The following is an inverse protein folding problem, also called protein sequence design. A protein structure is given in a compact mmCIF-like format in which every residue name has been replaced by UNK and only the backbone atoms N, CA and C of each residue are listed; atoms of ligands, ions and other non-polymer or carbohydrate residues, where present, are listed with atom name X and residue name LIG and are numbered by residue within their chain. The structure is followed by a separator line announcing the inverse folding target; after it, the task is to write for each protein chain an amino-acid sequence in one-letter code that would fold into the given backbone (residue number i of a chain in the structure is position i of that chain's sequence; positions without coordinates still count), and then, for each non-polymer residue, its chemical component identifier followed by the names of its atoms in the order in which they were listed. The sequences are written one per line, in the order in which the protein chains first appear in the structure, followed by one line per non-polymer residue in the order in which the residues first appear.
data_IF_551994802660
#
_entry.id   IF_551994802660
#
_cell.length_a   1.000
_cell.length_b   1.000
_cell.length_c   1.000
_cell.angle_alpha   90.00
_cell.angle_beta   90.00
_cell.angle_gamma   90.00
#
_symmetry.space_group_name_H-M   'P 1'
#
loop_
_entity.id
_entity.type
_entity.pdbx_description
1 polymer ?
#
# COMPACT_ATOMS: atom_id res chain seq x y z
N UNK A 1 -8.37 33.45 18.14
CA UNK A 1 -9.63 33.05 19.47
C UNK A 1 -8.64 32.65 20.49
N UNK A 2 -8.26 33.84 21.38
CA UNK A 2 -7.48 33.39 23.16
C UNK A 2 -8.65 32.40 23.83
N UNK A 3 -8.17 31.48 24.18
CA UNK A 3 -9.16 30.79 25.06
C UNK A 3 -8.96 31.42 26.77
N UNK A 4 -9.84 32.08 26.90
CA UNK A 4 -9.86 32.45 28.15
C UNK A 4 -10.45 31.49 29.44
N UNK A 5 -10.56 30.08 29.05
CA UNK A 5 -11.42 29.26 30.14
C UNK A 5 -10.04 28.02 30.27
N UNK A 6 -8.66 28.65 30.20
CA UNK A 6 -7.68 27.54 30.37
C UNK A 6 -7.63 26.28 30.32
N UNK A 7 -8.45 25.97 29.02
CA UNK A 7 -8.64 24.59 28.86
C UNK A 7 -7.87 24.31 28.35
N UNK A 8 -7.47 22.76 28.93
CA UNK A 8 -6.53 21.30 28.88
C UNK A 8 -6.60 19.97 28.25
N UNK A 9 -6.17 19.73 26.93
CA UNK A 9 -6.05 18.49 26.34
C UNK A 9 -4.29 18.00 26.95
N UNK A 10 -4.82 16.46 28.08
CA UNK A 10 -3.19 16.39 28.49
C UNK A 10 -3.24 14.57 27.65
N UNK A 11 -2.17 13.96 26.76
CA UNK A 11 -2.19 12.63 26.06
C UNK A 11 -0.92 12.57 26.69
N UNK A 12 -1.17 11.35 27.34
CA UNK A 12 0.19 10.46 27.48
C UNK A 12 1.05 9.86 25.98
N UNK A 13 2.42 9.70 26.86
CA UNK A 13 3.43 9.95 25.64
C UNK A 13 4.57 8.94 26.21
N UNK A 14 4.29 7.63 26.50
CA UNK A 14 4.29 6.13 27.05
C UNK A 14 5.69 5.78 26.15
N UNK A 15 5.61 5.71 25.00
CA UNK A 15 6.77 5.25 24.05
C UNK A 15 7.85 6.37 24.13
N UNK A 16 7.54 7.39 23.97
CA UNK A 16 8.97 8.43 23.65
C UNK A 16 9.55 8.47 25.06
N UNK A 17 8.92 8.18 26.28
CA UNK A 17 9.41 8.05 27.93
C UNK A 17 10.53 7.09 27.34
N UNK A 18 10.64 6.27 26.35
CA UNK A 18 11.18 5.28 26.39
C UNK A 18 12.93 5.62 26.64
N UNK A 19 13.87 4.95 27.12
CA UNK A 19 14.99 5.47 27.64
C UNK A 19 16.21 5.19 25.91
N UNK A 20 16.89 5.86 25.84
CA UNK A 20 17.19 6.14 24.24
C UNK A 20 18.45 4.82 24.29
N UNK A 21 18.94 4.11 24.72
CA UNK A 21 19.37 3.19 24.60
C UNK A 21 18.41 1.71 24.74
N UNK A 22 17.50 1.45 24.84
CA UNK A 22 16.25 0.96 24.45
C UNK A 22 15.32 1.15 23.11
N UNK A 23 15.42 2.33 22.75
CA UNK A 23 15.08 2.12 21.21
C UNK A 23 15.39 1.36 20.76
N UNK A 24 14.76 0.59 19.70
CA UNK A 24 15.08 -0.30 18.78
C UNK A 24 15.48 -1.74 19.12
N UNK A 25 15.04 -2.03 20.21
CA UNK A 25 14.74 -3.26 20.75
C UNK A 25 13.58 -4.31 21.83
N UNK A 26 13.60 -5.46 22.27
CA UNK A 26 12.36 -5.76 22.46
C UNK A 26 11.74 -5.07 23.87
N UNK A 27 12.29 -4.14 24.66
CA UNK A 27 12.00 -3.61 25.59
C UNK A 27 11.06 -2.45 25.07
N UNK A 28 11.69 -1.92 23.88
CA UNK A 28 10.58 -0.77 23.50
C UNK A 28 9.05 -1.12 22.70
N UNK A 29 8.91 -2.65 22.78
CA UNK A 29 7.82 -3.38 21.88
C UNK A 29 6.53 -2.99 23.14
N UNK A 30 5.26 -2.49 22.15
CA UNK A 30 4.03 -3.18 23.12
C UNK A 30 4.13 -4.16 24.22
N UNK A 31 3.86 -4.36 25.33
CA UNK A 31 3.74 -5.24 26.47
C UNK A 31 2.40 -6.53 25.74
N UNK A 32 2.17 -7.86 25.71
CA UNK A 32 1.26 -8.16 25.25
C UNK A 32 1.03 -9.46 26.64
N UNK A 33 -0.52 -9.45 26.16
CA UNK A 33 -1.17 -9.13 25.73
C UNK A 33 -1.45 -7.66 25.71
N UNK A 34 -2.31 -6.93 24.90
CA UNK A 34 -2.69 -5.49 24.82
C UNK A 34 -3.77 -5.60 25.85
N UNK A 35 -4.09 -4.45 26.90
CA UNK A 35 -5.33 -4.28 27.76
C UNK A 35 -5.67 -3.71 26.51
N UNK A 36 -7.18 -3.49 27.00
CA UNK A 36 -8.36 -2.93 26.08
C UNK A 36 -9.12 -2.05 26.81
N UNK A 37 -9.72 -1.09 26.04
CA UNK A 37 -10.00 0.23 26.49
C UNK A 37 -11.96 -0.12 25.51
N UNK A 38 -12.60 -0.03 26.71
CA UNK A 38 -14.09 -0.19 26.41
C UNK A 38 -14.64 1.41 26.09
N UNK A 39 -14.75 1.95 25.12
CA UNK A 39 -15.10 3.35 24.36
C UNK A 39 -16.87 3.76 24.89
N UNK A 40 -17.63 2.68 24.87
CA UNK A 40 -19.09 2.42 25.49
C UNK A 40 -18.87 3.30 26.90
N UNK A 41 -18.41 3.37 27.86
CA UNK A 41 -18.37 3.67 28.61
C UNK A 41 -18.10 5.25 28.95
N UNK A 42 -17.56 5.76 27.69
CA UNK A 42 -17.91 7.38 27.53
C UNK A 42 -18.59 7.54 26.49
N UNK A 43 -19.76 8.31 27.46
CA UNK A 43 -21.13 8.62 26.50
C UNK A 43 -21.00 9.06 25.35
N UNK A 44 -20.20 8.98 24.59
CA UNK A 44 -20.30 9.24 23.24
C UNK A 44 -20.43 8.45 21.84
N UNK A 45 -20.60 9.24 20.72
CA UNK A 45 -20.86 8.61 19.65
C UNK A 45 -19.57 8.65 18.66
N UNK A 46 -18.13 8.00 19.22
CA UNK A 46 -16.65 8.02 18.36
C UNK A 46 -16.91 6.93 17.57
N UNK A 47 -16.65 7.03 16.06
CA UNK A 47 -16.50 6.67 14.54
C UNK A 47 -15.64 5.43 14.51
N UNK A 48 -16.24 4.49 15.63
CA UNK A 48 -15.11 3.22 15.60
C UNK A 48 -15.58 2.01 14.84
N UNK A 49 -14.58 1.13 14.27
CA UNK A 49 -15.17 0.20 13.92
C UNK A 49 -15.52 -0.93 15.09
N UNK A 50 -15.01 -0.77 16.44
CA UNK A 50 -15.33 -1.43 17.04
C UNK A 50 -15.25 -0.44 18.86
N UNK A 51 -16.39 -0.64 19.88
CA UNK A 51 -16.31 0.05 20.76
C UNK A 51 -14.76 -0.64 22.22
N UNK A 52 -14.63 -1.97 21.84
CA UNK A 52 -13.33 -2.11 21.96
C UNK A 52 -11.96 -1.63 21.92
N UNK A 53 -11.40 -0.79 22.26
CA UNK A 53 -10.02 -0.33 21.59
C UNK A 53 -8.84 -0.76 22.46
N UNK A 54 -7.79 -1.59 21.39
CA UNK A 54 -6.59 -1.97 22.20
C UNK A 54 -5.81 -0.48 21.98
N UNK A 55 -4.85 -1.09 23.41
CA UNK A 55 -4.18 -0.22 23.83
C UNK A 55 -2.43 -0.76 23.45
N UNK A 56 -2.08 -0.07 22.35
CA UNK A 56 -0.55 -0.32 21.75
C UNK A 56 0.22 0.15 22.91
N UNK A 57 0.08 1.70 23.19
CA UNK A 57 0.98 2.11 24.51
C UNK A 57 -0.26 2.97 25.12
N UNK A 58 0.16 3.08 26.08
CA UNK A 58 -1.02 3.75 27.41
C UNK A 58 -0.42 3.83 28.94
N UNK A 59 -1.06 4.69 29.66
CA UNK A 59 -0.76 4.60 31.10
C UNK A 59 -2.28 4.72 31.56
N UNK A 60 -2.90 4.05 32.26
CA UNK A 60 -3.83 4.05 33.50
C UNK A 60 -3.98 5.42 33.55
N UNK A 61 -5.12 6.19 33.82
CA UNK A 61 -5.02 7.05 34.71
C UNK A 61 -5.55 7.25 36.27
N UNK A 62 -5.21 7.67 37.32
CA UNK A 62 -5.39 8.05 38.94
C UNK A 62 -6.83 7.53 39.33
N UNK A 63 -7.84 7.01 38.40
CA UNK A 63 -9.16 6.77 37.86
C UNK A 63 -9.77 5.19 37.58
N UNK A 64 -8.66 4.78 37.49
CA UNK A 64 -7.80 3.23 36.81
C UNK A 64 -8.59 3.45 35.26
N UNK A 65 -9.34 3.92 34.71
CA UNK A 65 -9.05 4.40 33.20
C UNK A 65 -8.61 4.71 32.14
N UNK A 66 -8.41 4.73 30.51
CA UNK A 66 -7.97 5.53 29.63
C UNK A 66 -8.32 7.09 29.78
N UNK A 67 -9.59 7.27 30.00
CA UNK A 67 -9.69 8.64 29.61
C UNK A 67 -10.17 9.37 31.19
N UNK A 68 -10.36 10.82 31.02
CA UNK A 68 -11.29 11.54 32.22
C UNK A 68 -11.32 12.71 31.26
N UNK A 69 -12.68 13.03 31.66
CA UNK A 69 -13.35 14.04 30.78
C UNK A 69 -14.05 14.81 32.01
N UNK A 70 -13.56 16.51 32.05
CA UNK A 70 -14.03 17.35 32.86
C UNK A 70 -14.57 18.91 32.31
N UNK A 71 -15.16 19.61 32.30
CA UNK A 71 -15.10 20.87 31.51
C UNK A 71 -14.53 21.91 30.68
N UNK A 72 -13.03 21.73 31.45
CA UNK A 72 -12.36 22.56 30.88
C UNK A 72 -11.10 21.65 30.96
N UNK A 73 -11.10 20.52 31.05
CA UNK A 73 -9.99 19.55 30.48
C UNK A 73 -9.88 18.20 30.45
N UNK A 74 -9.55 17.00 29.24
CA UNK A 74 -9.36 15.82 29.12
C UNK A 74 -8.20 15.42 29.10
N UNK A 75 -8.03 14.00 29.90
CA UNK A 75 -7.11 13.67 29.89
C UNK A 75 -7.71 12.26 29.15
N UNK A 76 -6.00 12.10 28.55
CA UNK A 76 -5.81 10.53 27.56
C UNK A 76 -4.40 9.64 28.02
N UNK A 77 -5.03 8.57 28.57
CA UNK A 77 -3.93 7.28 28.98
C UNK A 77 -4.09 6.76 27.88
N UNK A 78 -4.12 6.87 26.54
CA UNK A 78 -3.83 6.22 25.55
C UNK A 78 -2.46 7.30 25.25
N UNK A 79 -1.59 6.68 24.63
CA UNK A 79 -0.41 7.46 24.04
C UNK A 79 -0.66 6.97 22.59
N UNK A 80 -1.74 8.02 22.18
CA UNK A 80 -2.37 8.34 20.63
C UNK A 80 -0.91 8.59 19.73
N UNK A 81 0.08 9.26 20.15
CA UNK A 81 1.07 9.55 19.25
C UNK A 81 2.31 8.53 19.22
N UNK A 82 2.75 8.28 20.10
CA UNK A 82 3.62 6.89 20.35
C UNK A 82 2.94 5.88 19.82
N UNK A 83 1.39 5.38 19.87
CA UNK A 83 1.23 4.39 19.28
C UNK A 83 0.96 4.25 17.60
N UNK A 84 0.51 5.59 17.04
CA UNK A 84 0.60 6.05 15.57
C UNK A 84 1.89 5.96 15.24
N UNK A 85 2.83 6.63 15.79
CA UNK A 85 4.39 6.59 15.49
C UNK A 85 4.51 4.81 15.02
N UNK A 86 4.90 3.90 16.33
CA UNK A 86 5.02 2.39 16.07
C UNK A 86 4.38 2.13 15.15
N UNK A 87 2.97 2.51 14.80
CA UNK A 87 2.00 2.11 13.64
C UNK A 87 2.75 2.15 12.29
N UNK A 88 2.57 3.35 12.23
CA UNK A 88 2.91 4.27 10.94
C UNK A 88 4.50 4.47 10.00
N UNK A 89 5.49 3.77 11.27
CA UNK A 89 6.66 3.92 11.11
C UNK A 89 7.32 2.05 10.60
N UNK A 90 6.09 1.53 10.96
CA UNK A 90 6.04 -0.29 11.41
C UNK A 90 7.56 -0.64 12.02
N UNK A 91 7.41 -0.06 13.39
CA UNK A 91 8.64 -0.07 14.33
C UNK A 91 8.94 -1.40 14.27
N UNK A 92 8.19 -2.47 14.60
CA UNK A 92 8.47 -3.69 15.24
C UNK A 92 9.20 -4.39 13.98
N UNK A 93 8.76 -4.00 12.38
CA UNK A 93 9.41 -4.61 11.50
C UNK A 93 10.75 -4.59 11.52
N UNK A 94 11.46 -3.24 12.38
CA UNK A 94 12.88 -3.18 12.63
C UNK A 94 13.87 -3.81 13.68
N UNK A 95 12.99 -4.19 14.86
CA UNK A 95 13.00 -4.58 16.17
C UNK A 95 13.33 -6.42 16.11
N UNK A 96 11.94 -6.55 15.14
CA UNK A 96 11.76 -8.43 15.56
C UNK A 96 12.45 -8.92 13.69
N UNK A 97 13.33 -9.95 13.90
CA UNK A 97 14.09 -10.54 13.15
C UNK A 97 13.11 -11.56 11.63
N UNK A 98 11.92 -11.60 12.35
CA UNK A 98 11.26 -12.62 11.19
C UNK A 98 11.01 -12.28 9.81
N UNK A 99 11.22 -12.89 9.04
CA UNK A 99 11.05 -12.93 7.55
C UNK A 99 10.69 -13.57 6.92
N UNK A 100 9.63 -13.77 5.93
CA UNK A 100 9.22 -14.56 4.88
C UNK A 100 10.11 -15.10 4.01
N UNK A 101 9.87 -16.17 2.93
CA UNK A 101 10.67 -16.24 2.08
C UNK A 101 11.20 -14.96 0.41
N UNK A 102 10.64 -14.53 0.95
CA UNK A 102 11.19 -13.05 0.26
C UNK A 102 11.88 -11.90 1.04
N UNK A 103 11.71 -12.08 2.24
CA UNK A 103 12.66 -11.21 3.43
C UNK A 103 11.45 -10.21 3.82
N UNK A 104 10.56 -10.60 3.80
CA UNK A 104 9.52 -9.03 4.24
C UNK A 104 9.27 -9.48 5.55
N UNK A 105 8.30 -8.67 6.30
CA UNK A 105 8.25 -8.85 7.51
C UNK A 105 6.55 -9.44 7.58
N UNK A 106 6.59 -10.99 8.03
CA UNK A 106 5.14 -10.84 7.46
C UNK A 106 4.05 -10.73 8.30
N UNK A 107 2.72 -10.25 7.94
CA UNK A 107 1.54 -9.34 8.38
C UNK A 107 1.21 -10.29 10.04
N UNK A 108 0.88 -11.85 9.65
CA UNK A 108 0.97 -13.26 10.55
C UNK A 108 2.24 -12.45 11.67
N UNK A 109 3.32 -12.22 11.81
CA UNK A 109 3.99 -11.56 12.71
C UNK A 109 3.84 -10.26 13.49
N UNK A 110 3.03 -9.59 13.14
CA UNK A 110 2.27 -8.01 13.56
C UNK A 110 2.05 -8.28 14.88
N UNK A 111 1.95 -7.14 15.58
CA UNK A 111 1.21 -6.79 16.80
C UNK A 111 -0.26 -7.37 16.25
N UNK A 112 -0.67 -6.51 15.40
CA UNK A 112 -2.02 -6.22 14.85
C UNK A 112 -2.72 -7.32 14.56
N UNK A 113 -1.62 -8.53 14.07
CA UNK A 113 -2.39 -9.53 13.79
C UNK A 113 -2.82 -10.63 15.03
N UNK A 114 -1.63 -10.73 16.14
CA UNK A 114 -1.58 -11.33 17.20
C UNK A 114 -2.89 -10.74 18.48
N UNK A 115 -3.21 -9.59 17.81
CA UNK A 115 -3.85 -8.87 18.92
C UNK A 115 -5.50 -8.46 18.29
N UNK A 116 -5.38 -9.17 16.88
CA UNK A 116 -7.23 -9.25 16.41
C UNK A 116 -7.55 -7.93 15.92
N UNK A 117 -6.71 -7.32 15.63
CA UNK A 117 -6.64 -5.58 15.14
C UNK A 117 -6.30 -5.46 13.85
N UNK A 118 -6.00 -6.50 13.09
CA UNK A 118 -5.26 -6.10 11.82
C UNK A 118 -5.96 -5.75 10.62
N UNK A 119 -6.72 -5.87 11.07
CA UNK A 119 -8.44 -5.23 9.55
C UNK A 119 -9.07 -4.08 10.39
N UNK A 120 -8.35 -3.50 11.30
CA UNK A 120 -9.09 -2.26 12.05
C UNK A 120 -8.22 -0.98 11.57
N UNK A 121 -8.64 0.18 11.27
CA UNK A 121 -7.66 1.12 10.65
C UNK A 121 -7.40 2.29 12.13
N UNK A 122 -6.72 1.48 13.36
CA UNK A 122 -6.64 1.87 14.51
C UNK A 122 -5.84 2.94 14.91
N UNK A 123 -4.80 3.31 13.83
CA UNK A 123 -4.79 4.70 14.07
C UNK A 123 -5.77 5.64 13.49
N UNK A 124 -6.86 5.40 12.94
CA UNK A 124 -7.45 6.41 12.42
C UNK A 124 -8.43 5.96 13.66
N UNK A 125 -9.00 5.02 14.60
CA UNK A 125 -9.84 4.84 15.82
C UNK A 125 -9.66 6.19 17.23
N UNK A 126 -7.81 5.96 16.99
CA UNK A 126 -7.22 7.18 18.03
C UNK A 126 -7.18 8.28 17.67
N UNK A 127 -7.00 8.25 16.21
CA UNK A 127 -7.65 10.01 15.70
C UNK A 127 -8.87 10.40 15.83
N UNK A 128 -9.98 9.64 16.20
CA UNK A 128 -11.15 9.66 16.35
C UNK A 128 -11.42 10.04 17.68
N UNK A 129 -10.83 9.13 18.66
CA UNK A 129 -10.86 9.79 20.00
C UNK A 129 -10.39 10.76 20.11
N UNK A 130 -8.83 11.34 19.70
CA UNK A 130 -8.58 12.19 20.16
C UNK A 130 -9.34 13.87 19.57
N UNK A 131 -10.07 13.40 18.15
CA UNK A 131 -10.82 14.38 17.86
C UNK A 131 -11.81 14.65 18.26
N UNK A 132 -12.04 13.80 19.21
CA UNK A 132 -13.63 13.84 20.27
C UNK A 132 -13.36 14.69 21.17
N UNK A 133 -12.48 14.45 21.55
CA UNK A 133 -11.67 15.63 23.16
C UNK A 133 -11.29 16.58 22.68
N UNK A 134 -10.89 17.09 21.50
CA UNK A 134 -10.83 18.17 21.03
C UNK A 134 -12.06 18.77 21.04
N UNK A 135 -12.59 18.24 20.19
CA UNK A 135 -13.89 19.11 20.21
C UNK A 135 -14.75 19.44 21.15
N UNK A 136 -14.76 18.59 22.27
CA UNK A 136 -15.73 18.33 23.51
C UNK A 136 -14.48 19.79 24.23
N UNK A 137 -13.18 19.93 24.14
CA UNK A 137 -13.11 21.21 24.88
C UNK A 137 -13.21 22.50 24.27
N UNK A 138 -13.21 22.48 22.76
CA UNK A 138 -13.33 23.18 22.31
C UNK A 138 -14.49 22.73 20.73
N UNK A 139 -15.76 23.54 21.36
CA UNK A 139 -16.94 22.89 20.31
C UNK A 139 -17.00 23.98 19.43
N UNK A 140 -16.35 24.99 18.87
CA UNK A 140 -16.01 25.68 17.90
C UNK A 140 -14.96 25.47 16.73
N UNK A 141 -14.43 24.20 17.28
CA UNK A 141 -13.21 23.53 16.17
C UNK A 141 -13.85 23.04 15.03
N UNK A 142 -13.35 23.48 13.54
CA UNK A 142 -13.95 22.53 12.80
C UNK A 142 -13.04 21.66 12.16
N UNK A 143 -13.34 20.27 12.03
CA UNK A 143 -12.35 19.43 10.79
C UNK A 143 -12.34 19.80 9.49
N UNK A 144 -11.23 19.86 9.10
CA UNK A 144 -10.73 20.12 7.91
C UNK A 144 -11.61 18.79 7.56
N UNK A 145 -12.64 18.96 6.02
CA UNK A 145 -13.13 18.18 5.05
C UNK A 145 -11.86 17.64 4.59
N UNK A 146 -11.88 16.18 4.60
CA UNK A 146 -10.21 15.80 3.77
C UNK A 146 -11.28 14.92 2.48
N UNK A 147 -10.40 15.56 1.03
CA UNK A 147 -10.76 14.97 -0.30
C UNK A 147 -10.22 13.84 -0.10
N UNK A 148 -10.36 12.38 -1.31
CA UNK A 148 -9.20 11.71 -1.48
C UNK A 148 -9.46 12.00 -3.08
N UNK A 149 -8.08 11.30 -3.58
CA UNK A 149 -8.18 11.05 -4.89
C UNK A 149 -7.41 9.39 -5.02
N UNK A 150 -8.04 9.01 -6.29
CA UNK A 150 -7.65 7.40 -6.47
C UNK A 150 -6.18 7.65 -7.82
N UNK A 151 -5.58 7.31 -7.28
CA UNK A 151 -4.00 7.07 -7.85
C UNK A 151 -3.88 6.09 -8.27
N UNK A 152 -4.40 5.64 -9.46
CA UNK A 152 -3.86 3.99 -10.07
C UNK A 152 -3.15 3.71 -10.68
N UNK A 153 -2.36 2.89 -10.35
CA UNK A 153 -1.24 2.46 -10.78
C UNK A 153 -1.19 1.17 -11.64
N UNK A 154 -0.44 0.90 -12.31
CA UNK A 154 -0.55 -0.51 -13.03
C UNK A 154 1.48 -1.41 -13.53
N UNK A 155 1.74 -2.21 -12.91
CA UNK A 155 2.47 -2.72 -12.88
C UNK A 155 2.50 -4.22 -14.41
N UNK A 156 3.84 -3.46 -14.75
CA UNK A 156 3.71 -4.14 -16.26
C UNK A 156 4.61 -5.24 -16.17
N UNK A 157 3.77 -6.58 -15.69
CA UNK A 157 5.06 -7.67 -15.30
C UNK A 157 4.95 -8.66 -16.89
N UNK A 158 3.52 -9.11 -16.90
CA UNK A 158 2.93 -9.83 -18.07
C UNK A 158 2.33 -9.17 -19.21
N UNK A 159 2.39 -8.37 -20.15
CA UNK A 159 2.22 -7.73 -20.98
C UNK A 159 1.67 -8.65 -22.44
N UNK A 160 2.28 -10.22 -22.60
CA UNK A 160 2.01 -10.67 -22.96
C UNK A 160 1.91 -12.33 -22.70
N UNK A 161 1.11 -13.00 -22.70
CA UNK A 161 0.93 -14.36 -22.22
C UNK A 161 1.02 -15.64 -23.14
N UNK A 162 0.96 -15.26 -24.74
CA UNK A 162 1.01 -16.22 -25.88
C UNK A 162 2.04 -15.61 -25.99
N UNK A 163 2.16 -14.74 -27.26
CA UNK A 163 3.65 -14.23 -27.49
C UNK A 163 4.88 -14.77 -26.71
N UNK A 164 5.71 -14.73 -27.57
CA UNK A 164 7.38 -15.17 -26.98
C UNK A 164 7.35 -16.58 -26.17
N UNK A 165 5.89 -17.12 -25.38
CA UNK A 165 5.62 -18.42 -25.32
C UNK A 165 5.83 -19.26 -25.76
N UNK A 166 5.75 -20.56 -25.03
CA UNK A 166 5.88 -21.88 -26.00
C UNK A 166 4.55 -22.67 -26.53
N UNK A 167 4.26 -22.99 -27.14
CA UNK A 167 2.77 -23.14 -27.62
C UNK A 167 2.57 -24.18 -26.84
N UNK A 168 3.25 -25.14 -26.27
CA UNK A 168 2.57 -26.51 -25.30
C UNK A 168 2.52 -25.78 -24.09
N UNK A 169 3.51 -24.76 -23.38
CA UNK A 169 2.74 -24.12 -22.39
C UNK A 169 1.25 -23.11 -22.04
N UNK A 170 0.88 -22.86 -23.60
CA UNK A 170 -0.08 -22.08 -23.78
C UNK A 170 -1.22 -22.87 -23.81
N UNK A 171 -1.09 -24.24 -24.74
CA UNK A 171 -2.11 -25.32 -24.36
C UNK A 171 -1.90 -26.05 -22.98
N UNK A 172 -1.42 -26.32 -22.47
CA UNK A 172 -1.61 -26.14 -21.03
C UNK A 172 -2.22 -25.83 -20.21
N UNK A 173 -1.86 -24.28 -20.43
CA UNK A 173 -2.66 -23.11 -19.57
C UNK A 173 -4.14 -22.99 -20.09
N UNK A 174 -4.67 -23.69 -21.17
CA UNK A 174 -6.10 -23.14 -21.62
C UNK A 174 -6.32 -24.65 -20.99
N UNK A 175 -5.93 -25.76 -21.58
CA UNK A 175 -6.79 -27.09 -19.99
C UNK A 175 -7.05 -26.36 -18.90
N UNK A 176 -5.39 -26.33 -17.95
CA UNK A 176 -5.99 -25.91 -17.00
C UNK A 176 -7.19 -24.74 -16.70
N UNK A 177 -7.55 -23.36 -17.78
CA UNK A 177 -8.62 -23.18 -17.41
C UNK A 177 -10.28 -23.85 -17.54
N UNK A 178 -9.95 -24.93 -17.98
CA UNK A 178 -11.38 -25.46 -18.50
C UNK A 178 -11.19 -26.34 -16.87
N UNK A 179 -10.08 -27.42 -16.89
CA UNK A 179 -10.37 -28.49 -15.64
C UNK A 179 -10.25 -27.54 -14.38
N UNK A 180 -9.40 -26.54 -14.51
CA UNK A 180 -9.16 -26.00 -12.81
C UNK A 180 -9.86 -25.11 -12.60
N UNK A 181 -10.27 -24.10 -13.57
CA UNK A 181 -10.89 -22.58 -13.49
C UNK A 181 -12.14 -22.77 -13.67
N UNK A 182 -12.66 -23.96 -14.58
CA UNK A 182 -13.98 -23.87 -14.91
C UNK A 182 -14.68 -23.12 -15.66
N UNK A 183 -13.62 -22.43 -16.54
CA UNK A 183 -13.69 -21.26 -17.62
C UNK A 183 -13.23 -21.95 -18.89
N UNK A 184 -14.52 -22.65 -19.91
CA UNK A 184 -14.15 -22.55 -21.03
C UNK A 184 -14.06 -21.96 -22.12
N UNK A 185 -14.91 -20.25 -21.71
CA UNK A 185 -14.57 -19.36 -22.30
C UNK A 185 -13.25 -18.75 -22.26
N UNK A 186 -12.64 -18.61 -21.25
CA UNK A 186 -11.14 -18.14 -21.10
C UNK A 186 -10.11 -18.90 -22.01
N UNK A 187 -11.00 -20.46 -21.62
CA UNK A 187 -9.88 -21.26 -22.71
C UNK A 187 -10.27 -20.85 -24.18
N UNK A 188 -11.22 -20.94 -24.32
CA UNK A 188 -11.41 -20.34 -25.98
C UNK A 188 -10.63 -19.34 -26.52
N UNK A 189 -10.81 -18.08 -25.68
CA UNK A 189 -10.40 -17.13 -25.77
C UNK A 189 -8.57 -17.51 -26.27
N UNK A 190 -8.24 -17.64 -25.26
CA UNK A 190 -6.84 -18.25 -25.15
C UNK A 190 -6.25 -19.06 -26.49
N UNK A 191 -7.13 -20.04 -26.98
CA UNK A 191 -6.62 -20.70 -28.27
C UNK A 191 -6.96 -19.84 -29.47
N UNK A 192 -8.19 -19.08 -29.13
CA UNK A 192 -8.22 -17.85 -30.38
C UNK A 192 -6.85 -17.04 -30.41
N UNK A 193 -6.45 -16.60 -29.43
CA UNK A 193 -5.11 -15.55 -29.32
C UNK A 193 -3.88 -16.63 -29.60
N UNK A 194 -3.39 -17.69 -29.48
CA UNK A 194 -2.68 -18.31 -29.94
C UNK A 194 -2.43 -18.37 -31.48
N UNK A 195 -4.03 -19.01 -32.10
CA UNK A 195 -4.13 -19.05 -33.17
C UNK A 195 -3.45 -17.51 -34.44
N UNK A 196 -4.24 -16.34 -33.40
CA UNK A 196 -3.72 -15.11 -34.10
C UNK A 196 -2.30 -15.02 -34.03
N UNK A 197 -2.00 -15.16 -32.85
CA UNK A 197 -0.41 -14.65 -32.82
C UNK A 197 0.32 -15.83 -33.79
N UNK A 198 -0.10 -17.12 -33.89
CA UNK A 198 1.02 -17.82 -34.56
C UNK A 198 0.45 -16.63 -36.19
N UNK A 199 0.19 -16.34 -36.54
CA UNK A 199 -0.40 -15.63 -38.04
C UNK A 199 0.27 -14.25 -37.82
N UNK A 200 0.99 -13.95 -36.83
CA UNK A 200 1.44 -12.48 -36.54
C UNK A 200 1.25 -11.48 -35.75
N UNK A 201 -0.31 -11.93 -35.32
CA UNK A 201 -0.92 -10.31 -34.82
C UNK A 201 -0.68 -11.17 -33.12
N UNK A 202 0.23 -10.11 -32.68
CA UNK A 202 0.95 -10.17 -31.76
C UNK A 202 -0.15 -9.06 -30.71
N UNK A 203 -0.43 -7.97 -31.35
CA UNK A 203 -1.70 -7.13 -30.50
C UNK A 203 -3.03 -8.24 -30.37
N UNK A 204 -2.74 -9.27 -30.59
CA UNK A 204 -3.99 -9.86 -30.46
C UNK A 204 -4.10 -11.15 -29.14
N UNK A 205 -3.12 -10.97 -28.38
CA UNK A 205 -2.55 -11.49 -27.21
C UNK A 205 -3.68 -11.40 -25.79
N UNK A 206 -4.24 -12.11 -25.61
CA UNK A 206 -5.28 -12.37 -24.41
C UNK A 206 -5.22 -11.48 -23.21
N UNK A 207 -3.57 -10.98 -23.05
CA UNK A 207 -3.10 -10.37 -21.73
C UNK A 207 -3.20 -8.96 -22.18
N UNK A 208 -2.86 -8.72 -23.55
CA UNK A 208 -2.88 -7.27 -23.86
C UNK A 208 -4.46 -6.33 -23.80
N UNK A 209 -4.37 -6.00 -22.61
CA UNK A 209 -5.61 -4.99 -22.28
C UNK A 209 -5.63 -4.00 -22.24
N UNK A 210 -4.83 -3.53 -22.07
CA UNK A 210 -3.84 -1.88 -22.08
C UNK A 210 -5.52 -0.68 -22.51
N UNK A 211 -5.53 -1.01 -23.39
CA UNK A 211 -6.78 -0.32 -24.64
C UNK A 211 -7.95 -0.52 -23.60
N UNK A 212 -7.91 -1.51 -22.99
CA UNK A 212 -9.47 -1.71 -21.85
C UNK A 212 -9.29 -0.66 -20.84
N UNK A 213 -8.04 -0.87 -20.11
CA UNK A 213 -7.31 -0.12 -18.68
C UNK A 213 -7.59 1.65 -18.98
N UNK A 214 -6.72 1.65 -19.98
CA UNK A 214 -6.75 3.15 -20.59
C UNK A 214 -8.25 3.56 -21.33
N UNK A 215 -9.23 2.92 -21.57
CA UNK A 215 -10.23 3.33 -22.00
C UNK A 215 -10.76 3.34 -20.56
N UNK A 216 -11.75 2.40 -20.01
CA UNK A 216 -11.72 2.39 -18.50
C UNK A 216 -11.47 4.06 -17.32
N UNK A 217 -9.84 4.10 -17.56
CA UNK A 217 -9.82 5.03 -17.02
C UNK A 217 -10.21 6.39 -17.59
N UNK A 218 -9.70 6.87 -18.94
CA UNK A 218 -10.17 8.02 -19.37
C UNK A 218 -11.90 8.35 -19.21
N UNK A 219 -12.44 7.31 -19.54
CA UNK A 219 -14.34 7.47 -19.40
C UNK A 219 -14.71 8.12 -17.85
N UNK A 220 -13.37 8.31 -16.75
CA UNK A 220 -13.55 8.80 -15.21
C UNK A 220 -13.23 9.62 -15.15
N UNK A 221 -12.40 10.18 -15.91
CA UNK A 221 -11.50 11.63 -16.35
C UNK A 221 -10.25 11.04 -15.59
N UNK A 222 -9.44 10.01 -15.50
CA UNK A 222 -8.33 9.69 -14.44
C UNK A 222 -7.15 9.09 -15.27
N UNK A 223 -5.85 10.10 -14.96
CA UNK A 223 -4.61 9.79 -15.07
C UNK A 223 -4.05 8.47 -14.30
N UNK A 224 -3.58 7.92 -15.50
CA UNK A 224 -2.56 6.38 -14.68
C UNK A 224 -1.08 6.15 -14.55
N UNK A 225 -0.41 5.54 -13.77
CA UNK A 225 0.94 5.29 -14.24
C UNK A 225 1.13 3.62 -14.59
N UNK A 226 1.76 3.29 -15.54
CA UNK A 226 2.62 2.23 -16.14
C UNK A 226 3.36 2.40 -15.60
N UNK A 227 4.13 1.32 -15.12
CA UNK A 227 5.55 0.77 -14.44
C UNK A 227 5.96 -0.01 -14.91
N UNK A 228 6.72 -0.52 -16.03
CA UNK A 228 7.72 -1.52 -16.51
C UNK A 228 9.07 -1.48 -15.81
N UNK A 229 9.06 -2.84 -16.03
CA UNK A 229 10.40 -3.30 -15.68
C UNK A 229 11.83 -3.44 -16.12
N UNK A 230 12.72 -2.43 -15.96
CA UNK A 230 14.04 -2.13 -16.59
C UNK A 230 14.97 -3.02 -16.65
N UNK A 231 14.74 -4.41 -15.58
CA UNK A 231 16.09 -5.13 -15.58
C UNK A 231 15.27 -6.55 -14.86
N UNK A 232 16.25 -7.59 -14.96
CA UNK A 232 15.77 -9.11 -14.59
C UNK A 232 17.02 -9.66 -13.32
N UNK A 233 16.85 -8.70 -12.18
CA UNK A 233 17.93 -9.39 -11.28
C UNK A 233 17.36 -11.07 -10.65
N UNK A 234 16.28 -11.52 -11.13
CA UNK A 234 15.41 -12.43 -10.51
C UNK A 234 15.50 -13.08 -11.93
N UNK A 235 15.60 -13.58 -12.84
CA UNK A 235 15.39 -13.40 -13.87
C UNK A 235 13.63 -13.95 -14.62
N UNK A 236 12.83 -15.41 -14.46
CA UNK A 236 11.24 -14.73 -14.56
C UNK A 236 10.49 -14.40 -13.62
N UNK A 237 10.79 -14.30 -12.34
CA UNK A 237 10.35 -13.34 -11.43
C UNK A 237 10.07 -11.71 -12.13
N UNK A 238 10.75 -11.62 -12.74
CA UNK A 238 11.13 -10.06 -13.08
C UNK A 238 10.17 -10.08 -14.24
N UNK A 239 9.54 -10.88 -14.76
CA UNK A 239 8.71 -11.19 -16.11
C UNK A 239 10.25 -11.65 -17.39
N UNK A 240 9.26 -11.49 -18.50
CA UNK A 240 10.25 -12.07 -19.95
C UNK A 240 10.72 -11.06 -20.93
N UNK A 241 9.48 -9.72 -20.92
CA UNK A 241 9.79 -8.89 -21.86
C UNK A 241 11.04 -8.25 -21.29
N UNK A 242 11.29 -7.61 -22.36
CA UNK A 242 12.53 -5.94 -22.28
C UNK A 242 12.13 -4.96 -23.09
N UNK A 243 12.95 -3.90 -22.13
CA UNK A 243 11.90 -2.83 -22.77
C UNK A 243 12.23 -2.41 -24.33
N UNK A 244 13.45 -3.30 -24.94
CA UNK A 244 14.10 -2.87 -25.92
C UNK A 244 12.87 -3.74 -27.26
N UNK A 245 12.31 -4.27 -26.19
CA UNK A 245 11.44 -5.31 -27.41
C UNK A 245 10.27 -4.55 -27.97
N UNK A 246 10.03 -4.26 -29.84
CA UNK A 246 9.38 -3.36 -30.42
C UNK A 246 7.97 -3.17 -29.87
N UNK A 247 6.83 -4.48 -29.03
CA UNK A 247 6.15 -4.45 -29.08
C UNK A 247 5.87 -3.59 -27.82
N UNK A 248 6.88 -3.65 -26.37
CA UNK A 248 6.99 -2.39 -25.16
C UNK A 248 6.90 -1.48 -25.85
N UNK A 249 8.24 -1.47 -27.24
CA UNK A 249 8.59 0.50 -27.01
C UNK A 249 6.58 0.58 -27.82
N UNK A 250 5.85 0.01 -28.86
CA UNK A 250 4.62 0.78 -29.10
C UNK A 250 3.83 1.04 -27.91
N UNK A 251 3.88 -0.10 -26.52
CA UNK A 251 3.07 0.18 -25.75
C UNK A 251 3.24 1.67 -25.18
N UNK A 252 4.61 1.42 -24.68
CA UNK A 252 5.11 2.87 -23.79
C UNK A 252 4.80 3.93 -24.58
N UNK A 253 4.70 4.26 -25.82
CA UNK A 253 4.68 5.25 -27.01
C UNK A 253 3.12 5.12 -26.94
N UNK A 254 1.94 4.14 -26.73
CA UNK A 254 0.79 4.39 -26.68
C UNK A 254 -0.10 5.04 -25.08
N UNK A 255 0.73 4.48 -24.64
CA UNK A 255 -0.06 4.75 -23.05
C UNK A 255 0.78 6.50 -22.59
N UNK A 256 1.92 6.96 -23.18
CA UNK A 256 1.89 8.05 -23.16
C UNK A 256 1.38 9.29 -23.90
N UNK A 257 1.07 8.70 -25.19
CA UNK A 257 0.58 9.43 -26.54
C UNK A 257 -1.01 9.27 -25.85
N UNK A 258 -1.56 8.60 -25.33
CA UNK A 258 -3.09 8.97 -24.32
C UNK A 258 -2.70 9.68 -23.26
N UNK A 259 -1.89 10.28 -22.72
CA UNK A 259 -1.97 11.02 -21.57
C UNK A 259 -1.67 10.23 -20.04
N UNK A 260 -1.28 9.31 -20.48
CA UNK A 260 -1.09 8.24 -18.88
C UNK A 260 0.81 8.29 -18.84
N UNK A 261 0.64 8.33 -17.59
CA UNK A 261 2.90 7.96 -16.90
C UNK A 261 3.10 6.83 -17.08
N UNK A 262 4.42 7.00 -17.54
CA UNK A 262 5.88 5.86 -17.21
C UNK A 262 6.31 5.82 -16.01
N UNK A 263 6.31 4.70 -15.65
CA UNK A 263 7.32 4.90 -14.89
C UNK A 263 8.01 3.47 -14.23
N UNK A 264 8.87 3.28 -13.26
CA UNK A 264 10.06 2.56 -13.22
C UNK A 264 9.50 1.46 -12.23
N UNK A 265 9.21 0.16 -12.77
CA UNK A 265 9.04 -0.53 -12.08
C UNK A 265 10.57 -1.47 -11.93
N UNK A 266 10.75 -1.66 -10.48
CA UNK A 266 12.17 -2.24 -10.39
C UNK A 266 12.32 -3.94 -10.03
N UNK A 267 13.33 -4.43 -10.60
CA UNK A 267 13.74 -5.60 -10.58
C UNK A 267 13.55 -6.16 -9.14
N UNK A 268 12.90 -7.54 -8.77
CA UNK A 268 12.99 -8.16 -7.34
C UNK A 268 14.10 -7.89 -6.85
N UNK A 269 15.81 -8.18 -7.41
CA UNK A 269 16.40 -8.39 -6.24
C UNK A 269 17.16 -6.70 -6.04
N UNK A 270 16.54 -5.36 -6.48
CA UNK A 270 17.05 -4.52 -6.75
C UNK A 270 17.05 -3.51 -5.33
N UNK A 271 15.95 -4.00 -4.59
CA UNK A 271 15.55 -3.66 -2.98
C UNK A 271 17.16 -3.59 -2.58
N UNK A 272 18.07 -4.54 -2.61
CA UNK A 272 19.70 -4.51 -2.39
C UNK A 272 20.75 -3.75 -2.77
N UNK A 273 20.27 -2.83 -3.57
CA UNK A 273 21.02 -2.01 -4.78
C UNK A 273 20.87 -0.88 -5.22
N UNK A 274 21.19 0.43 -4.34
CA UNK A 274 20.81 1.64 -4.74
C UNK A 274 21.55 1.78 -6.29
N UNK A 275 22.60 1.19 -6.70
CA UNK A 275 23.17 1.33 -7.78
C UNK A 275 22.31 0.59 -8.77
N UNK A 276 21.82 -0.41 -8.68
CA UNK A 276 21.27 -1.44 -9.54
C UNK A 276 19.70 -0.42 -9.89
N UNK A 277 19.27 -0.07 -8.93
CA UNK A 277 18.07 0.82 -8.92
C UNK A 277 18.21 2.13 -10.27
N UNK A 278 19.31 2.73 -10.12
CA UNK A 278 19.90 3.47 -10.66
C UNK A 278 20.01 3.41 -12.27
N UNK A 279 20.82 2.27 -12.19
CA UNK A 279 20.86 1.70 -13.82
C UNK A 279 19.74 1.00 -14.35
N UNK A 280 18.56 0.66 -13.82
CA UNK A 280 17.14 0.11 -14.33
C UNK A 280 16.79 1.86 -14.16
N UNK A 281 16.84 2.54 -13.42
CA UNK A 281 16.04 3.75 -13.81
C UNK A 281 17.46 4.48 -15.18
N UNK A 282 18.15 4.74 -15.66
CA UNK A 282 18.85 4.95 -16.31
C UNK A 282 18.09 4.49 -17.52
N UNK A 283 18.11 3.10 -17.49
CA UNK A 283 17.58 2.45 -18.86
C UNK A 283 16.16 3.15 -19.56
N UNK A 284 15.19 2.83 -18.63
CA UNK A 284 13.87 3.10 -19.14
C UNK A 284 13.84 4.68 -19.63
N UNK A 285 14.69 5.83 -19.00
CA UNK A 285 14.83 6.88 -19.23
C UNK A 285 15.83 6.94 -20.73
N UNK A 286 16.75 6.15 -21.14
CA UNK A 286 17.08 5.82 -22.67
C UNK A 286 16.34 5.91 -23.58
N UNK A 287 15.40 4.72 -22.90
CA UNK A 287 14.05 4.26 -23.79
C UNK A 287 13.20 5.06 -23.85
N UNK A 288 12.44 5.73 -22.86
CA UNK A 288 12.48 6.38 -23.14
C UNK A 288 12.38 7.72 -24.41
N UNK A 289 13.92 8.64 -24.08
CA UNK A 289 14.48 9.58 -24.85
C UNK A 289 14.43 8.52 -26.14
N UNK A 290 14.77 7.43 -26.88
CA UNK A 290 14.69 6.88 -27.94
C UNK A 290 12.79 6.86 -28.45
N UNK A 291 12.43 7.20 -27.74
CA UNK A 291 10.60 6.83 -28.31
C UNK A 291 10.24 8.08 -28.28
N UNK A 292 10.72 9.10 -27.90
CA UNK A 292 10.14 10.61 -27.69
C UNK A 292 9.39 10.75 -26.90
N UNK A 293 9.08 10.37 -25.54
CA UNK A 293 8.56 9.78 -24.42
C UNK A 293 9.38 11.54 -23.57
N UNK A 294 8.20 12.21 -22.97
CA UNK A 294 8.13 13.73 -22.37
C UNK A 294 7.77 13.55 -21.02
N UNK A 295 8.44 13.23 -19.78
CA UNK A 295 7.74 13.96 -18.77
C UNK A 295 8.22 14.85 -17.83
N UNK A 296 7.45 15.72 -16.92
CA UNK A 296 8.56 16.15 -15.95
C UNK A 296 8.71 15.80 -14.73
N UNK A 297 7.64 14.49 -13.89
CA UNK A 297 7.91 13.56 -13.37
C UNK A 297 7.75 12.46 -13.36
N UNK A 298 9.09 11.78 -13.22
CA UNK A 298 9.60 10.18 -13.30
C UNK A 298 9.16 9.35 -12.16
N UNK A 299 7.82 8.68 -11.60
CA UNK A 299 7.67 7.67 -10.71
C UNK A 299 8.43 6.26 -10.57
N UNK A 300 8.22 5.62 -9.68
CA UNK A 300 8.82 4.53 -9.70
C UNK A 300 8.09 3.76 -8.41
N UNK A 301 8.19 2.31 -8.52
CA UNK A 301 7.53 1.17 -7.68
C UNK A 301 8.14 0.38 -7.33
#
# INVERSE_FOLDING_TARGET
MNDTKNRELLVSDVLFQTPTDKWIKDDSLPNQPLETFDLSQVLVDIACVNHIIPIIYGSRLDSGDYIDVQDSKVKLGLDIFGSAFFMLTRYEEVVKSVKDEHERFPARASLAYHEGFLMRPIVNEYLEILWWSIKKLWPGLERKKRSYRACLSHDVDWPLSVAGNNPLRVLKTAAGDVLKRKDVQLSTRRLMSLAKVCTGNVDADISNTFDFIMDASERNGLRRAFYFIADHTAGRIDGIYRLDDPWIRKLMKKICGRGHEIGLHTSYNSFRSTDQVKKEFKRLISVAEEEGICQDVWGGR
#
